data_IF_881477923499
#
_entry.id   IF_881477923499
#
_cell.length_a   1.000
_cell.length_b   1.000
_cell.length_c   1.000
_cell.angle_alpha   90.00
_cell.angle_beta   90.00
_cell.angle_gamma   90.00
#
_symmetry.space_group_name_H-M   'P 1'
#
loop_
_entity.id
_entity.type
_entity.pdbx_description
1 polymer ?
#
# COMPACT_ATOMS: atom_id res chain seq x y z
N UNK A 1 -6.65 58.87 4.99
CA UNK A 1 -5.62 57.96 3.72
C UNK A 1 -4.57 57.45 3.99
N UNK A 2 -3.51 57.08 5.28
CA UNK A 2 -2.18 56.73 5.35
C UNK A 2 -2.87 55.26 6.10
N UNK A 3 -3.96 55.05 6.69
CA UNK A 3 -4.25 53.72 7.98
C UNK A 3 -4.64 52.98 6.48
N UNK A 4 -5.24 53.29 5.57
CA UNK A 4 -5.65 51.99 4.90
C UNK A 4 -4.54 51.06 4.00
N UNK A 5 -3.74 51.90 3.89
CA UNK A 5 -2.18 51.31 3.41
C UNK A 5 -1.48 50.18 4.52
N UNK A 6 -1.75 50.59 5.75
CA UNK A 6 -0.88 49.42 6.04
C UNK A 6 -1.32 48.43 6.90
N UNK A 7 -3.31 48.36 6.54
CA UNK A 7 -3.94 47.30 6.26
C UNK A 7 -3.77 46.73 5.30
N UNK A 8 -3.84 47.15 4.07
CA UNK A 8 -3.37 45.82 2.98
C UNK A 8 -2.08 45.60 2.90
N UNK A 9 -0.67 46.34 3.26
CA UNK A 9 0.42 45.88 4.00
C UNK A 9 0.46 44.53 4.57
N UNK A 10 -0.93 44.42 5.86
CA UNK A 10 -0.91 43.66 7.05
C UNK A 10 -1.54 42.35 6.00
N UNK A 11 -1.94 42.51 5.29
CA UNK A 11 -3.30 41.14 4.27
C UNK A 11 -2.59 40.90 3.50
N UNK A 12 -1.16 41.47 2.72
CA UNK A 12 -0.41 40.50 1.85
C UNK A 12 0.96 40.16 2.65
N UNK A 13 1.24 40.03 3.98
CA UNK A 13 2.66 39.17 4.67
C UNK A 13 2.03 38.37 5.22
N UNK A 14 0.79 37.52 5.71
CA UNK A 14 0.48 36.21 5.46
C UNK A 14 0.97 35.47 4.98
N UNK A 15 2.22 34.74 5.43
CA UNK A 15 3.15 34.01 4.11
C UNK A 15 2.37 32.70 3.83
N UNK A 16 2.41 32.24 2.91
CA UNK A 16 1.79 30.92 2.14
C UNK A 16 2.37 30.24 2.37
N UNK A 17 2.76 30.26 3.79
CA UNK A 17 3.47 29.18 4.44
C UNK A 17 2.71 27.87 4.49
N UNK A 18 3.04 27.02 3.80
CA UNK A 18 2.22 25.91 3.91
C UNK A 18 2.14 25.19 4.86
N UNK A 19 0.59 24.89 5.27
CA UNK A 19 0.30 23.88 6.22
C UNK A 19 0.68 22.50 5.75
N UNK A 20 2.36 21.97 5.92
CA UNK A 20 2.67 20.65 5.60
C UNK A 20 2.57 20.13 6.78
N UNK A 21 0.93 19.03 6.38
CA UNK A 21 1.28 18.08 7.50
C UNK A 21 1.46 17.19 7.18
N UNK A 22 2.92 16.92 7.74
CA UNK A 22 3.49 15.78 7.85
C UNK A 22 2.52 14.70 8.42
N UNK A 23 2.19 13.85 7.63
CA UNK A 23 1.41 12.61 7.58
C UNK A 23 2.50 11.23 8.42
N UNK A 24 2.71 11.13 9.35
CA UNK A 24 3.79 10.38 9.82
C UNK A 24 2.60 9.13 10.38
N UNK A 25 2.54 8.53 9.34
CA UNK A 25 1.95 6.88 9.44
C UNK A 25 3.18 6.05 10.73
N UNK A 26 2.64 5.13 11.60
CA UNK A 26 3.64 4.02 12.62
C UNK A 26 4.98 4.14 11.78
N UNK A 27 6.12 3.91 12.43
CA UNK A 27 7.18 2.86 12.21
C UNK A 27 7.03 1.99 12.89
N UNK A 28 8.00 1.00 12.54
CA UNK A 28 7.75 -0.53 13.18
C UNK A 28 9.42 -1.10 12.39
N UNK A 29 9.94 -1.89 13.31
CA UNK A 29 11.12 -2.41 12.82
C UNK A 29 11.03 -3.76 12.57
N UNK A 30 11.56 -4.51 11.79
CA UNK A 30 11.51 -5.91 11.35
C UNK A 30 12.85 -6.47 11.15
N UNK A 31 12.83 -7.62 10.96
CA UNK A 31 14.17 -8.57 10.96
C UNK A 31 14.79 -8.10 9.70
N UNK A 32 14.55 -7.17 8.69
CA UNK A 32 15.19 -6.55 7.30
C UNK A 32 15.04 -5.08 7.22
N UNK A 33 15.15 -4.76 8.42
CA UNK A 33 14.89 -3.13 8.54
C UNK A 33 13.16 -2.40 9.10
N UNK A 34 13.54 -1.03 9.05
CA UNK A 34 12.06 -0.33 9.77
C UNK A 34 11.06 -0.10 8.38
N UNK A 35 9.81 -0.12 8.66
CA UNK A 35 9.06 -0.48 7.73
C UNK A 35 7.86 1.40 8.34
N UNK A 36 7.39 2.09 7.21
CA UNK A 36 6.54 3.22 7.50
C UNK A 36 5.22 2.73 7.41
N UNK A 37 4.31 2.75 8.09
CA UNK A 37 2.82 2.04 7.83
C UNK A 37 1.71 3.51 7.65
N UNK A 38 0.53 3.25 7.56
CA UNK A 38 -0.46 4.49 7.86
C UNK A 38 -2.10 3.81 8.63
N UNK A 39 -2.17 5.06 9.46
CA UNK A 39 -3.34 4.15 10.28
C UNK A 39 -4.81 4.56 9.12
N UNK A 40 -5.54 3.55 9.17
CA UNK A 40 -6.89 3.65 8.37
C UNK A 40 -7.93 3.38 9.48
N UNK A 41 -8.74 4.37 9.44
CA UNK A 41 -10.03 4.47 9.91
C UNK A 41 -11.20 3.52 8.96
N UNK A 42 -11.21 2.77 9.80
CA UNK A 42 -12.72 1.83 9.10
C UNK A 42 -13.99 2.52 9.35
N UNK A 43 -14.42 1.96 11.11
CA UNK A 43 -16.00 2.41 11.36
C UNK A 43 -15.85 3.44 12.46
N UNK A 44 -16.62 4.55 12.62
CA UNK A 44 -16.21 5.41 13.68
C UNK A 44 -15.11 5.74 14.09
N UNK A 45 -14.31 5.53 15.39
CA UNK A 45 -13.36 6.00 15.60
C UNK A 45 -11.89 4.35 15.91
N UNK A 46 -12.42 3.32 15.34
CA UNK A 46 -12.03 2.42 15.09
C UNK A 46 -10.51 2.10 14.38
N UNK A 47 -9.66 2.46 14.27
CA UNK A 47 -8.52 2.36 12.80
C UNK A 47 -7.92 1.27 13.17
N UNK A 48 -6.86 0.84 12.37
CA UNK A 48 -6.40 0.01 12.22
C UNK A 48 -4.95 0.38 11.20
N UNK A 49 -3.47 -0.16 12.00
CA UNK A 49 -2.22 0.23 11.45
C UNK A 49 -1.97 -0.75 10.43
N UNK A 50 -2.11 -0.01 8.77
CA UNK A 50 -1.95 -0.95 8.03
C UNK A 50 -0.29 -0.85 7.63
N UNK A 51 0.29 -1.71 6.77
CA UNK A 51 1.58 -2.05 6.79
C UNK A 51 1.60 -2.76 5.33
N UNK A 52 1.65 -2.24 3.94
CA UNK A 52 1.17 -3.07 2.69
C UNK A 52 2.69 -2.75 1.52
N UNK A 53 2.80 -3.96 0.99
CA UNK A 53 3.91 -4.06 0.03
C UNK A 53 4.99 -4.11 0.55
N UNK A 54 5.15 -4.82 2.23
CA UNK A 54 6.79 -4.93 2.22
C UNK A 54 7.32 -6.37 1.44
N UNK A 55 8.39 -6.38 1.34
CA UNK A 55 9.10 -7.48 0.84
C UNK A 55 9.46 -8.58 1.11
N UNK A 56 8.97 -9.76 1.68
CA UNK A 56 8.95 -10.99 2.23
C UNK A 56 10.35 -11.94 1.56
N UNK A 57 10.56 -11.69 0.12
CA UNK A 57 11.65 -12.58 -0.58
C UNK A 57 11.82 -11.47 -1.76
N UNK A 58 12.99 -12.06 -2.31
CA UNK A 58 13.79 -11.37 -3.40
C UNK A 58 12.61 -12.10 -4.53
N UNK A 59 12.54 -10.43 -5.35
CA UNK A 59 11.52 -10.90 -6.62
C UNK A 59 11.79 -11.93 -7.83
N UNK A 60 11.17 -12.68 -7.98
CA UNK A 60 11.14 -14.08 -8.90
C UNK A 60 11.36 -13.85 -10.33
N UNK A 61 12.00 -13.10 -11.00
CA UNK A 61 12.43 -12.34 -11.90
C UNK A 61 13.32 -12.93 -12.78
N UNK A 62 13.71 -13.00 -13.81
CA UNK A 62 15.41 -13.53 -14.85
C UNK A 62 15.31 -14.97 -14.38
N UNK A 63 16.56 -15.46 -13.83
CA UNK A 63 17.31 -16.69 -13.63
C UNK A 63 16.72 -17.13 -12.56
N UNK A 64 15.58 -16.26 -11.21
CA UNK A 64 15.15 -16.79 -9.87
C UNK A 64 13.59 -17.04 -10.47
N UNK A 65 13.07 -17.04 -11.87
CA UNK A 65 11.54 -17.35 -12.20
C UNK A 65 11.97 -19.13 -12.25
N UNK A 66 10.76 -19.85 -11.47
CA UNK A 66 10.93 -21.44 -11.36
C UNK A 66 11.27 -21.60 -10.73
N UNK A 67 12.50 -21.19 -9.80
CA UNK A 67 13.21 -21.26 -8.77
C UNK A 67 12.72 -21.52 -7.31
N UNK A 68 13.02 -21.73 -6.12
CA UNK A 68 12.88 -21.43 -4.76
C UNK A 68 12.80 -19.98 -4.08
N UNK A 69 11.86 -19.43 -3.46
CA UNK A 69 12.07 -18.63 -3.14
C UNK A 69 13.35 -17.99 -2.27
N UNK A 70 13.81 -16.88 -2.32
CA UNK A 70 15.06 -16.33 -1.87
C UNK A 70 14.67 -15.14 -0.47
N UNK A 71 15.05 -15.02 0.38
CA UNK A 71 15.06 -14.07 1.37
C UNK A 71 15.22 -12.77 0.99
N UNK A 72 14.35 -11.83 1.04
CA UNK A 72 14.42 -10.21 1.24
C UNK A 72 15.94 -10.14 1.64
N UNK A 73 15.95 -8.93 0.57
CA UNK A 73 17.09 -7.97 1.03
C UNK A 73 16.70 -7.14 1.96
N UNK A 74 17.99 -6.92 3.01
CA UNK A 74 17.97 -5.91 3.98
C UNK A 74 17.63 -4.11 4.13
N UNK A 75 17.30 -3.57 4.05
CA UNK A 75 17.44 -1.83 3.88
C UNK A 75 17.50 -1.37 5.14
N UNK A 76 18.56 -0.41 4.65
CA UNK A 76 18.83 0.75 6.08
C UNK A 76 18.12 1.74 6.41
N UNK A 77 17.64 2.26 4.97
CA UNK A 77 16.50 3.52 5.23
C UNK A 77 15.10 3.07 5.36
N UNK A 78 13.75 3.22 6.85
CA UNK A 78 12.44 3.15 6.72
C UNK A 78 11.98 3.13 5.47
N UNK A 79 11.31 1.93 4.93
CA UNK A 79 10.66 1.31 4.00
C UNK A 79 9.26 2.07 3.67
N UNK A 80 8.91 2.90 2.98
CA UNK A 80 7.38 3.38 2.47
C UNK A 80 6.11 2.09 2.58
N UNK A 81 5.95 1.91 3.44
CA UNK A 81 4.63 0.86 3.47
C UNK A 81 3.43 0.96 3.52
N UNK A 82 2.95 2.13 2.69
CA UNK A 82 1.81 2.56 2.23
C UNK A 82 1.08 2.58 1.26
N UNK A 83 1.70 1.99 0.37
CA UNK A 83 1.41 1.33 -0.73
C UNK A 83 1.29 -0.25 -1.47
N UNK A 84 0.02 -0.46 -1.74
CA UNK A 84 0.42 -1.67 -2.02
C UNK A 84 1.37 -2.45 -3.66
N UNK A 85 1.98 -3.04 -3.49
CA UNK A 85 2.79 -3.67 -4.45
C UNK A 85 2.09 -4.31 -5.43
N UNK A 86 2.11 -4.68 -6.59
CA UNK A 86 2.02 -4.94 -8.08
C UNK A 86 1.45 -6.57 -7.49
N UNK A 87 0.28 -6.93 -7.90
CA UNK A 87 -0.26 -8.15 -8.06
C UNK A 87 0.81 -8.90 -9.08
N UNK A 88 0.62 -10.42 -8.58
CA UNK A 88 1.13 -11.28 -9.46
C UNK A 88 0.81 -11.57 -10.59
N UNK A 89 1.38 -12.01 -11.89
CA UNK A 89 0.71 -12.23 -13.32
C UNK A 89 0.00 -13.30 -13.69
N UNK A 90 -1.43 -12.58 -13.70
CA UNK A 90 -2.44 -13.61 -13.93
C UNK A 90 -3.63 -13.08 -14.92
N UNK A 91 -4.06 -13.69 -15.65
CA UNK A 91 -5.14 -13.29 -16.24
C UNK A 91 -6.28 -12.58 -15.63
N UNK A 92 -6.71 -11.19 -15.83
CA UNK A 92 -7.54 -10.99 -15.40
C UNK A 92 -9.04 -12.68 -15.50
N UNK A 93 -9.55 -12.72 -14.54
CA UNK A 93 -9.91 -13.75 -14.16
C UNK A 93 -11.31 -13.30 -14.65
N UNK A 94 -11.84 -14.64 -15.49
CA UNK A 94 -13.05 -14.99 -15.32
C UNK A 94 -14.09 -14.44 -14.38
N UNK A 95 -15.00 -13.12 -14.35
CA UNK A 95 -15.86 -12.56 -13.08
C UNK A 95 -16.08 -13.91 -12.50
N UNK A 96 -15.53 -14.19 -11.21
CA UNK A 96 -15.97 -15.55 -10.40
C UNK A 96 -17.58 -15.28 -10.12
N UNK A 97 -18.10 -14.30 -10.06
CA UNK A 97 -19.64 -13.85 -9.88
C UNK A 97 -19.70 -13.68 -10.83
N UNK A 98 -19.20 -14.30 -12.13
CA UNK A 98 -20.16 -14.12 -13.36
C UNK A 98 -20.33 -15.59 -14.02
N UNK A 99 -19.34 -16.22 -13.36
CA UNK A 99 -18.88 -17.98 -13.33
C UNK A 99 -20.38 -18.52 -13.24
N UNK A 100 -21.03 -19.15 -13.13
CA UNK A 100 -22.73 -19.78 -12.77
C UNK A 100 -21.57 -20.74 -11.79
N UNK A 101 -21.70 -20.53 -10.41
CA UNK A 101 -21.90 -21.50 -9.12
C UNK A 101 -22.05 -23.00 -9.79
N UNK A 102 -21.52 -23.97 -10.55
CA UNK A 102 -21.47 -24.95 -10.92
C UNK A 102 -21.55 -25.83 -9.86
N UNK A 103 -22.67 -26.60 -9.91
CA UNK A 103 -23.08 -27.40 -8.39
C UNK A 103 -21.68 -28.56 -8.24
N UNK A 104 -20.47 -28.44 -7.74
CA UNK A 104 -20.14 -30.20 -7.70
C UNK A 104 -20.64 -31.00 -7.79
N UNK A 105 -21.85 -31.57 -7.55
CA UNK A 105 -22.33 -32.78 -7.88
C UNK A 105 -23.53 -33.08 -9.30
N UNK A 106 -23.21 -31.55 -10.03
CA UNK A 106 -23.63 -31.86 -11.80
C UNK A 106 -22.82 -32.23 -12.82
N UNK A 107 -21.54 -32.28 -12.47
CA UNK A 107 -20.59 -32.77 -13.58
C UNK A 107 -20.38 -34.40 -13.43
N UNK A 108 -20.24 -34.67 -14.44
CA UNK A 108 -19.75 -36.35 -14.55
C UNK A 108 -17.74 -35.67 -14.54
N UNK A 109 -17.28 -35.93 -13.32
CA UNK A 109 -15.82 -36.19 -13.14
C UNK A 109 -15.42 -37.37 -13.32
N UNK A 110 -15.33 -37.96 -14.77
CA UNK A 110 -14.16 -38.53 -15.02
C UNK A 110 -12.83 -38.52 -14.55
N UNK A 111 -12.44 -38.88 -13.61
CA UNK A 111 -11.07 -38.86 -13.48
C UNK A 111 -9.91 -39.18 -14.63
N UNK A 112 -9.53 -38.60 -15.75
CA UNK A 112 -8.55 -39.30 -15.88
C UNK A 112 -7.41 -39.76 -15.10
N UNK A 113 -6.81 -40.62 -14.48
CA UNK A 113 -5.79 -41.34 -14.45
C UNK A 113 -4.78 -40.98 -14.98
#
# INVERSE_FOLDING_TARGET
MMLWRIILALLLTVPWSALAVCFSGPIVSTTTGDVRGCRRVLLEDRGVDCFTGIPYGRAPVGQRRFRRPEPAESWNNTLDATRLAPACMQTAAIDARKLPFQDPKSGTWEMRK
#
